data_IF_119082521395
#
_entry.id   IF_119082521395
#
_cell.length_a   1.000
_cell.length_b   1.000
_cell.length_c   1.000
_cell.angle_alpha   90.00
_cell.angle_beta   90.00
_cell.angle_gamma   90.00
#
_symmetry.space_group_name_H-M   'P 1'
#
loop_
_entity.id
_entity.type
_entity.pdbx_description
1 polymer ?
#
# COMPACT_ATOMS: atom_id res chain seq x y z
N UNK A 1 10.35 -9.85 0.16
CA UNK A 1 8.95 -10.20 -0.34
C UNK A 1 8.14 -9.63 -0.69
N UNK A 2 7.08 -9.84 -1.44
CA UNK A 2 6.62 -8.82 -2.23
C UNK A 2 5.32 -9.22 -1.65
N UNK A 3 4.24 -7.91 -1.54
CA UNK A 3 2.75 -8.10 -0.97
C UNK A 3 1.69 -7.24 -1.90
N UNK A 4 0.53 -7.70 -2.15
CA UNK A 4 -0.63 -7.08 -2.54
C UNK A 4 -1.56 -6.46 -2.09
N UNK A 5 -2.17 -5.66 -2.21
CA UNK A 5 -3.53 -5.45 -2.15
C UNK A 5 -4.55 -5.55 -3.16
N UNK A 6 -5.57 -6.58 -3.12
CA UNK A 6 -6.64 -6.14 -4.15
C UNK A 6 -8.09 -5.77 -4.00
N UNK A 7 -7.85 -4.69 -3.20
CA UNK A 7 -9.26 -3.98 -2.72
C UNK A 7 -8.07 -2.82 -2.13
N UNK A 8 -8.76 -1.27 -1.87
CA UNK A 8 -8.43 0.08 -1.53
C UNK A 8 -8.34 -0.04 -0.26
N UNK A 9 -7.74 0.37 0.68
CA UNK A 9 -7.09 0.55 2.18
C UNK A 9 -7.51 2.72 2.10
N UNK A 10 -8.27 2.83 3.08
CA UNK A 10 -7.80 4.12 3.56
C UNK A 10 -7.06 4.81 3.83
N UNK A 11 -6.36 4.43 4.09
CA UNK A 11 -4.37 4.61 4.69
C UNK A 11 -3.73 3.38 4.42
N UNK A 12 -2.27 3.78 4.55
CA UNK A 12 -1.09 3.07 4.37
C UNK A 12 -0.86 2.03 5.21
N UNK A 13 -0.64 0.39 5.31
CA UNK A 13 -1.03 -0.27 6.78
C UNK A 13 0.27 -0.44 6.65
N UNK A 14 0.91 0.64 8.10
CA UNK A 14 2.06 1.04 8.49
C UNK A 14 2.91 -0.35 9.07
N UNK A 15 1.79 -0.67 10.29
CA UNK A 15 2.49 -2.11 10.82
C UNK A 15 2.95 -3.35 10.33
N UNK A 16 2.35 -2.98 9.29
CA UNK A 16 3.12 -4.18 7.74
C UNK A 16 4.15 -3.82 6.88
N UNK A 17 4.19 -2.60 7.33
CA UNK A 17 5.27 -1.53 6.45
C UNK A 17 6.65 -1.71 7.52
N UNK A 18 6.39 -1.63 8.39
CA UNK A 18 7.09 -1.78 9.08
C UNK A 18 7.84 -3.24 9.76
N UNK A 19 7.36 -4.36 9.43
CA UNK A 19 8.05 -5.78 9.55
C UNK A 19 7.95 -6.13 8.01
N UNK A 20 7.75 -5.37 6.92
CA UNK A 20 9.21 -5.50 5.26
C UNK A 20 10.06 -5.95 5.65
N UNK A 21 10.56 -7.22 5.04
CA UNK A 21 12.37 -7.20 4.92
C UNK A 21 12.83 -6.00 4.35
N UNK A 22 14.17 -5.60 4.53
CA UNK A 22 14.95 -4.77 3.64
C UNK A 22 14.88 -5.11 1.84
N UNK A 23 14.47 -4.40 1.15
CA UNK A 23 13.86 -4.49 0.02
C UNK A 23 12.64 -5.11 -0.50
N UNK A 24 11.78 -5.37 0.62
CA UNK A 24 10.82 -5.59 0.57
C UNK A 24 9.66 -5.04 0.14
N UNK A 25 8.67 -5.44 -1.09
CA UNK A 25 8.20 -4.25 -1.40
C UNK A 25 6.41 -4.68 -1.10
N UNK A 26 5.71 -3.58 -1.25
CA UNK A 26 4.09 -3.53 -0.57
C UNK A 26 3.35 -2.58 -1.74
N UNK A 27 2.18 -3.52 -2.51
CA UNK A 27 1.89 -2.47 -3.60
C UNK A 27 0.27 -2.55 -3.35
N UNK A 28 -0.51 -1.54 -3.07
CA UNK A 28 -1.97 -0.89 -2.53
C UNK A 28 -2.59 0.35 -3.37
N UNK A 29 -3.92 0.13 -3.74
CA UNK A 29 -4.61 0.95 -3.88
C UNK A 29 -4.33 1.59 -2.49
N UNK A 30 -4.13 3.18 -2.49
CA UNK A 30 -5.03 4.25 -1.21
C UNK A 30 -5.41 4.29 -1.49
N UNK A 31 -6.33 5.11 -0.74
CA UNK A 31 -7.62 6.06 -0.68
C UNK A 31 -9.24 5.64 -0.46
N UNK A 32 -9.99 6.61 -0.39
CA UNK A 32 -11.95 6.40 -0.73
C UNK A 32 -12.30 6.60 -1.79
N UNK A 33 -12.29 8.06 -1.76
CA UNK A 33 -13.10 8.74 -2.83
C UNK A 33 -12.19 9.26 -3.99
N UNK A 34 -10.97 9.82 -3.50
CA UNK A 34 -10.11 9.25 -4.94
C UNK A 34 -8.98 8.08 -4.56
N UNK A 35 -8.46 7.44 -5.39
CA UNK A 35 -7.25 6.37 -5.10
C UNK A 35 -6.21 6.02 -6.04
N UNK A 36 -5.30 6.12 -5.64
CA UNK A 36 -3.65 6.00 -6.16
C UNK A 36 -2.84 5.06 -5.87
N UNK A 37 -2.73 3.82 -6.88
CA UNK A 37 -1.91 2.96 -6.66
C UNK A 37 -0.69 3.11 -6.19
N UNK A 38 -0.04 2.64 -5.00
CA UNK A 38 1.22 3.15 -4.36
C UNK A 38 1.77 1.70 -4.20
N UNK A 39 3.02 2.05 -4.53
CA UNK A 39 4.36 0.80 -4.82
C UNK A 39 5.00 1.89 -3.33
N UNK A 40 5.49 0.75 -2.28
CA UNK A 40 5.98 0.81 -0.93
C UNK A 40 7.33 0.44 -0.96
N UNK A 41 8.49 0.75 -0.75
CA UNK A 41 9.79 -0.15 -0.92
C UNK A 41 10.32 -0.14 0.55
N UNK A 42 10.86 -1.03 1.07
CA UNK A 42 11.45 -1.35 2.71
C UNK A 42 12.96 -0.70 1.85
N UNK A 43 13.70 0.32 2.79
CA UNK A 43 14.80 0.80 2.24
C UNK A 43 15.40 1.03 3.75
N UNK A 44 15.94 -0.24 4.44
CA UNK A 44 16.97 -0.50 5.51
C UNK A 44 15.46 0.39 6.52
N UNK A 45 15.79 1.47 7.37
CA UNK A 45 14.71 1.60 8.86
C UNK A 45 13.84 2.47 7.63
N UNK A 46 13.70 2.87 6.58
CA UNK A 46 12.58 3.92 5.98
C UNK A 46 11.66 3.28 5.24
N UNK A 47 10.65 3.78 4.55
CA UNK A 47 9.75 3.11 3.70
C UNK A 47 9.92 4.31 1.96
N UNK A 48 10.21 3.96 1.27
CA UNK A 48 9.90 4.97 -0.08
C UNK A 48 9.16 4.52 -1.02
N UNK A 49 7.88 5.84 -1.33
CA UNK A 49 6.86 5.52 -1.90
C UNK A 49 7.11 5.49 -3.18
N UNK A 50 6.23 4.68 -4.35
CA UNK A 50 6.05 5.59 -5.71
C UNK A 50 4.33 5.74 -5.62
N UNK A 51 3.97 6.42 -6.78
CA UNK A 51 2.80 6.77 -7.29
C UNK A 51 2.65 5.92 -8.64
N UNK A 52 1.99 4.94 -8.73
CA UNK A 52 1.25 4.16 -10.23
C UNK A 52 0.27 4.97 -10.97
N UNK A 53 -0.57 5.82 -10.31
CA UNK A 53 -1.32 6.38 -11.43
C UNK A 53 -2.99 5.87 -10.73
N UNK A 54 -3.65 7.05 -10.89
CA UNK A 54 -4.96 6.36 -11.20
C UNK A 54 -5.65 5.48 -11.00
N UNK A 55 -6.50 4.88 -9.81
CA UNK A 55 -7.20 3.46 -10.17
C UNK A 55 -8.62 3.56 -9.27
N UNK A 56 -9.50 2.50 -9.90
CA UNK A 56 -10.82 2.42 -8.77
C UNK A 56 -11.04 0.78 -7.90
N UNK A 57 -10.71 0.75 -7.24
CA UNK A 57 -10.96 -0.80 -6.54
C UNK A 57 -12.11 -0.66 -5.36
N UNK A 58 -13.03 -1.78 -5.14
CA UNK A 58 -13.42 -1.44 -3.89
C UNK A 58 -12.94 -1.39 -2.40
N UNK A 59 -13.50 -0.88 -1.81
CA UNK A 59 -13.02 -0.61 -0.32
C UNK A 59 -12.89 -2.00 0.15
N UNK A 60 -11.76 -2.28 1.39
CA UNK A 60 -11.87 -3.16 2.56
C UNK A 60 -13.78 -3.14 3.36
N UNK A 61 -13.91 -4.04 3.48
CA UNK A 61 -15.64 -4.30 4.01
C UNK A 61 -15.37 -4.44 5.23
N UNK A 62 -14.17 -4.88 5.53
CA UNK A 62 -13.86 -4.88 7.25
C UNK A 62 -13.35 -3.64 7.97
N UNK A 63 -13.16 -2.90 7.41
CA UNK A 63 -13.07 -1.66 7.81
C UNK A 63 -14.27 -0.40 7.92
N UNK A 64 -15.49 -0.98 7.28
CA UNK A 64 -16.89 -0.40 7.28
C UNK A 64 -17.85 -0.88 8.63
#
# INVERSE_FOLDING_TARGET
TKVLYTFALASPPLELLEQLPNGGRLLAPIGTTEQTLTLFTKVNQHVERRNCGKVRYVLDRRTT
#
